data_IF_112309849829
#
_entry.id   IF_112309849829
#
_cell.length_a   1.000
_cell.length_b   1.000
_cell.length_c   1.000
_cell.angle_alpha   90.00
_cell.angle_beta   90.00
_cell.angle_gamma   90.00
#
_symmetry.space_group_name_H-M   'P 1'
#
loop_
_entity.id
_entity.type
_entity.pdbx_description
1 polymer ?
#
# COMPACT_ATOMS: atom_id res chain seq x y z
N UNK A 1 3.32 11.66 -8.09
CA UNK A 1 2.93 12.42 -8.93
C UNK A 1 2.67 13.91 -8.69
N UNK A 2 1.31 13.85 -7.97
CA UNK A 2 0.72 14.78 -8.10
C UNK A 2 1.39 16.33 -7.42
N UNK A 3 2.19 15.76 -6.12
CA UNK A 3 2.98 16.76 -5.12
C UNK A 3 3.87 17.27 -6.30
N UNK A 4 4.80 16.20 -7.22
CA UNK A 4 5.59 17.02 -7.89
C UNK A 4 5.01 18.15 -8.82
N UNK A 5 3.96 18.32 -9.55
CA UNK A 5 3.70 18.55 -10.70
C UNK A 5 3.22 20.13 -9.81
N UNK A 6 2.44 20.10 -8.54
CA UNK A 6 2.12 21.25 -7.82
C UNK A 6 3.00 22.18 -6.67
N UNK A 7 4.23 21.51 -6.62
CA UNK A 7 5.16 22.06 -5.93
C UNK A 7 6.06 23.13 -6.84
N UNK A 8 6.51 22.05 -8.24
CA UNK A 8 6.92 22.17 -9.49
C UNK A 8 6.78 22.15 -10.78
N UNK A 9 5.58 22.97 -10.87
CA UNK A 9 5.06 22.88 -12.30
C UNK A 9 5.73 23.10 -13.23
N UNK A 10 6.64 24.32 -13.13
CA UNK A 10 7.38 24.13 -14.29
C UNK A 10 8.92 23.55 -14.58
N UNK A 11 8.54 21.89 -13.91
CA UNK A 11 9.35 21.45 -14.12
C UNK A 11 8.43 19.67 -14.80
N UNK A 12 7.12 20.21 -15.12
CA UNK A 12 6.28 18.92 -15.32
C UNK A 12 5.16 19.60 -16.47
N UNK A 13 5.72 18.88 -17.98
CA UNK A 13 4.85 19.54 -19.28
C UNK A 13 3.44 18.66 -18.90
N UNK A 14 3.74 17.47 -18.78
CA UNK A 14 2.52 16.48 -19.04
C UNK A 14 2.28 15.24 -17.78
N UNK A 15 1.37 14.79 -17.03
CA UNK A 15 1.20 13.66 -16.15
C UNK A 15 0.28 12.13 -16.70
N UNK A 16 0.76 11.25 -16.98
CA UNK A 16 -0.12 10.19 -17.29
C UNK A 16 0.05 9.02 -16.03
N UNK A 17 -1.12 9.39 -15.40
CA UNK A 17 -1.43 8.16 -14.00
C UNK A 17 -1.90 7.43 -14.29
N UNK A 18 -1.57 6.44 -13.72
CA UNK A 18 -2.37 5.19 -13.37
C UNK A 18 -3.16 5.21 -11.93
N UNK A 19 -4.31 4.01 -11.50
CA UNK A 19 -4.74 3.62 -10.78
C UNK A 19 -5.37 4.89 -9.92
N UNK A 20 -4.56 5.61 -9.16
CA UNK A 20 -4.48 7.22 -8.06
C UNK A 20 -5.15 8.28 -8.53
N UNK A 21 -6.54 8.34 -8.91
CA UNK A 21 -6.64 10.04 -9.07
C UNK A 21 -6.42 11.17 -8.25
N UNK A 22 -6.44 12.43 -8.59
CA UNK A 22 -6.08 13.20 -8.05
C UNK A 22 -6.78 13.40 -6.76
N UNK A 23 -6.49 13.44 -5.49
CA UNK A 23 -6.97 13.65 -4.13
C UNK A 23 -7.19 15.14 -3.66
N UNK A 24 -8.03 15.80 -3.44
CA UNK A 24 -8.26 17.18 -3.07
C UNK A 24 -8.78 16.63 -1.10
N UNK A 25 -7.79 17.93 -0.46
CA UNK A 25 -7.37 17.82 0.55
C UNK A 25 -8.87 18.35 1.10
N UNK A 26 -9.43 17.28 1.69
CA UNK A 26 -10.71 17.73 3.02
C UNK A 26 -10.23 18.40 4.00
N UNK A 27 -11.17 19.00 4.75
CA UNK A 27 -10.90 19.43 6.22
C UNK A 27 -10.18 18.59 7.21
N UNK A 28 -10.50 17.30 6.75
CA UNK A 28 -10.54 16.71 7.77
C UNK A 28 -8.91 15.63 7.47
N UNK A 29 -8.34 14.70 8.72
CA UNK A 29 -6.94 14.17 7.88
C UNK A 29 -7.65 12.79 7.27
N UNK A 30 -7.19 12.39 5.77
CA UNK A 30 -7.00 11.35 5.44
C UNK A 30 -8.11 10.09 6.25
N UNK A 31 -6.50 9.73 6.93
CA UNK A 31 -6.95 8.24 8.02
C UNK A 31 -8.06 8.35 8.95
N UNK A 32 -8.83 9.62 9.11
CA UNK A 32 -9.79 9.12 10.16
C UNK A 32 -10.96 9.49 9.68
N UNK A 33 -11.07 10.06 8.11
CA UNK A 33 -12.07 10.15 7.69
C UNK A 33 -11.95 8.47 6.94
N UNK A 34 -11.52 7.52 6.48
CA UNK A 34 -11.18 6.27 6.07
C UNK A 34 -11.77 5.32 7.23
N UNK A 35 -11.35 5.86 8.58
CA UNK A 35 -11.61 4.78 9.53
C UNK A 35 -13.08 4.86 9.71
N UNK A 36 -13.41 6.43 9.53
CA UNK A 36 -14.91 6.50 9.50
C UNK A 36 -15.88 5.70 8.91
N UNK A 37 -15.35 5.59 7.39
CA UNK A 37 -16.18 4.89 6.38
C UNK A 37 -15.83 3.40 6.11
N UNK A 38 -15.16 2.85 6.41
CA UNK A 38 -14.19 1.76 6.63
C UNK A 38 -13.70 0.64 7.96
N UNK A 39 -14.01 1.84 8.72
CA UNK A 39 -13.64 0.95 10.12
C UNK A 39 -11.96 0.73 10.51
N UNK A 40 -11.52 0.33 11.77
CA UNK A 40 -10.33 0.61 11.94
C UNK A 40 -9.33 -0.79 11.13
N UNK A 41 -10.06 -1.95 10.51
CA UNK A 41 -9.40 -3.13 10.38
C UNK A 41 -8.54 -2.33 8.76
N UNK A 42 -9.41 -1.24 8.33
CA UNK A 42 -8.97 -0.50 6.81
C UNK A 42 -7.49 -0.80 6.64
N UNK A 43 -6.83 -1.11 5.59
CA UNK A 43 -5.20 -1.38 5.71
C UNK A 43 -4.58 0.41 5.61
N UNK A 44 -5.37 1.55 5.66
CA UNK A 44 -4.70 2.44 5.67
C UNK A 44 -4.48 2.78 7.50
N UNK A 45 -5.62 2.55 8.16
CA UNK A 45 -6.30 2.84 9.62
C UNK A 45 -5.46 1.87 10.15
N UNK A 46 -5.48 0.25 9.83
CA UNK A 46 -4.31 -0.67 10.24
C UNK A 46 -2.74 -0.48 10.59
N UNK A 47 -1.93 0.37 9.27
CA UNK A 47 -0.86 0.25 9.00
C UNK A 47 -0.16 1.85 10.10
N UNK A 48 -1.45 2.73 10.21
CA UNK A 48 -1.15 4.04 11.12
C UNK A 48 -1.08 3.98 12.27
N UNK A 49 -2.33 2.79 12.88
CA UNK A 49 -2.46 2.42 14.29
C UNK A 49 -1.55 1.50 15.09
N UNK A 50 -1.52 0.15 13.81
CA UNK A 50 -0.71 -0.81 14.58
C UNK A 50 0.90 -1.11 14.54
N UNK A 51 1.31 -0.39 13.73
CA UNK A 51 2.50 -0.02 13.99
C UNK A 51 3.45 -1.11 13.39
N UNK A 52 4.25 -1.87 13.02
CA UNK A 52 4.98 -3.03 12.29
C UNK A 52 4.48 -4.29 13.02
N UNK A 53 3.27 -4.38 12.52
CA UNK A 53 2.62 -6.11 13.22
C UNK A 53 2.39 -6.02 12.05
N UNK A 54 1.73 -5.42 10.38
CA UNK A 54 1.76 -5.96 9.45
C UNK A 54 3.13 -6.57 8.76
N UNK A 55 4.27 -4.91 9.00
CA UNK A 55 5.37 -5.38 8.80
C UNK A 55 5.71 -6.67 8.83
N UNK A 56 5.92 -7.11 10.02
CA UNK A 56 6.72 -8.69 10.97
C UNK A 56 5.56 -9.51 10.00
N UNK A 57 4.52 -9.65 9.71
CA UNK A 57 3.91 -10.56 9.10
C UNK A 57 4.25 -10.49 7.66
N UNK A 58 4.51 -9.70 6.92
CA UNK A 58 4.54 -9.71 5.36
C UNK A 58 6.11 -9.97 5.44
N UNK A 59 6.59 -9.76 6.38
CA UNK A 59 8.36 -10.27 6.47
C UNK A 59 8.70 -11.63 6.80
N UNK A 60 7.62 -12.40 7.44
CA UNK A 60 7.97 -13.99 7.63
C UNK A 60 7.12 -14.42 6.50
N UNK A 61 6.59 -13.75 5.85
CA UNK A 61 5.69 -14.67 4.63
C UNK A 61 6.06 -13.91 2.90
N UNK A 62 7.24 -12.91 2.92
CA UNK A 62 7.41 -11.82 1.70
C UNK A 62 7.23 -12.84 0.20
N UNK A 63 7.69 -13.93 -0.04
CA UNK A 63 7.35 -14.98 -1.13
C UNK A 63 5.95 -15.01 -1.29
N UNK A 64 5.11 -15.25 -0.30
CA UNK A 64 3.75 -16.24 -0.14
C UNK A 64 3.40 -14.26 -0.70
N UNK A 65 3.28 -13.32 0.40
CA UNK A 65 2.42 -12.06 -0.17
C UNK A 65 2.71 -11.70 -1.15
N UNK A 66 3.80 -11.51 -1.76
CA UNK A 66 4.17 -11.21 -3.28
C UNK A 66 3.51 -11.74 -4.23
N UNK A 67 3.62 -13.13 -4.18
CA UNK A 67 2.82 -14.32 -5.05
C UNK A 67 1.06 -14.15 -4.58
N UNK A 68 0.78 -14.04 -3.68
CA UNK A 68 -0.32 -13.94 -3.75
C UNK A 68 -1.27 -12.35 -4.18
N UNK A 69 -0.55 -11.44 -4.16
CA UNK A 69 -1.36 -10.04 -4.55
C UNK A 69 -1.00 -9.71 -5.97
N UNK A 70 0.13 -10.25 -6.25
CA UNK A 70 0.46 -10.19 -8.02
C UNK A 70 -0.65 -11.57 -9.10
N UNK A 71 -1.94 -10.85 -9.21
CA UNK A 71 -2.71 -11.82 -9.59
C UNK A 71 -3.36 -11.27 -10.23
N UNK A 72 -3.79 -12.22 -11.63
CA UNK A 72 -5.50 -11.53 -12.54
C UNK A 72 -5.84 -12.64 -12.50
N UNK A 73 -7.54 -12.57 -13.19
CA UNK A 73 -8.71 -12.93 -13.15
C UNK A 73 -8.66 -13.65 -12.14
N UNK A 74 -8.98 -12.81 -10.92
CA UNK A 74 -9.65 -13.09 -9.68
C UNK A 74 -11.09 -12.59 -9.75
N UNK A 75 -11.57 -13.74 -9.42
CA UNK A 75 -13.38 -13.78 -9.12
C UNK A 75 -13.58 -12.81 -7.91
N UNK A 76 -14.98 -12.08 -8.36
CA UNK A 76 -15.49 -11.09 -7.55
C UNK A 76 -15.95 -12.09 -6.05
N UNK A 77 -15.37 -11.57 -5.02
CA UNK A 77 -15.63 -12.34 -3.92
C UNK A 77 -15.70 -11.00 -2.98
N UNK A 78 -16.54 -12.01 -1.68
CA UNK A 78 -16.33 -11.02 -0.53
C UNK A 78 -15.59 -10.93 0.17
N UNK A 79 -14.88 -9.72 1.04
CA UNK A 79 -13.44 -9.41 1.55
C UNK A 79 -13.82 -10.10 2.31
N UNK A 80 -12.69 -10.82 2.39
CA UNK A 80 -12.49 -11.56 4.25
C UNK A 80 -12.36 -10.75 5.26
N UNK A 81 -12.80 -11.29 6.87
CA UNK A 81 -12.91 -11.02 7.83
C UNK A 81 -11.60 -10.40 7.82
N UNK A 82 -11.15 -8.84 9.10
CA UNK A 82 -10.21 -8.94 9.63
C UNK A 82 -9.44 -7.62 8.28
N UNK A 83 -7.93 -7.73 8.48
CA UNK A 83 -7.15 -6.59 7.74
C UNK A 83 -6.90 -7.44 6.38
N UNK A 84 -7.54 -6.77 5.20
CA UNK A 84 -7.31 -7.15 4.08
C UNK A 84 -5.91 -7.50 3.32
N UNK A 85 -4.93 -6.19 3.60
CA UNK A 85 -3.31 -6.80 3.29
C UNK A 85 -2.83 -7.60 4.09
N UNK A 86 -2.77 -8.22 4.81
CA UNK A 86 -2.43 -9.74 6.23
C UNK A 86 -3.05 -10.81 5.29
N UNK A 87 -3.79 -10.99 4.99
CA UNK A 87 -4.75 -11.81 4.33
C UNK A 87 -3.61 -12.53 3.32
N UNK A 88 -3.35 -11.92 2.21
CA UNK A 88 -2.34 -12.34 1.38
C UNK A 88 -1.06 -13.08 2.03
N UNK A 89 -0.41 -12.66 2.87
CA UNK A 89 0.46 -13.27 3.56
C UNK A 89 0.32 -14.63 4.46
N UNK A 90 -1.19 -14.64 4.60
CA UNK A 90 -1.38 -16.20 5.48
C UNK A 90 -1.49 -17.24 4.49
N UNK A 91 -2.60 -16.73 3.33
CA UNK A 91 -3.41 -17.53 2.29
C UNK A 91 -2.19 -18.42 1.71
N UNK A 92 -1.82 -19.84 1.99
CA UNK A 92 -1.91 -20.97 1.62
C UNK A 92 -1.75 -21.19 -0.18
N UNK A 93 -2.99 -20.98 -0.65
CA UNK A 93 -3.37 -21.26 -1.61
C UNK A 93 -3.51 -19.79 -2.46
N UNK A 94 -3.24 -19.42 -3.66
CA UNK A 94 -3.58 -18.46 -4.10
C UNK A 94 -4.61 -18.41 -5.10
N UNK A 95 -5.61 -17.46 -5.65
CA UNK A 95 -6.65 -16.62 -6.30
C UNK A 95 -6.42 -16.58 -7.17
N UNK A 96 -7.19 -16.63 -8.52
CA UNK A 96 -6.97 -16.61 -10.02
C UNK A 96 -5.15 -16.82 -10.59
N UNK A 97 -4.44 -16.43 -11.25
CA UNK A 97 -3.88 -17.16 -12.47
C UNK A 97 -2.74 -15.52 -12.42
N UNK A 98 -1.45 -16.34 -11.84
CA UNK A 98 -0.18 -15.22 -11.95
C UNK A 98 -0.25 -14.30 -12.91
N UNK A 99 0.11 -13.27 -12.21
CA UNK A 99 0.07 -11.83 -13.34
C UNK A 99 1.66 -11.57 -14.01
N UNK A 100 2.66 -12.19 -13.67
CA UNK A 100 3.74 -12.28 -13.82
C UNK A 100 4.72 -13.57 -14.06
N UNK A 101 6.08 -13.89 -14.41
CA UNK A 101 6.49 -15.00 -14.18
C UNK A 101 7.26 -15.11 -13.14
N UNK A 102 7.50 -16.36 -12.30
CA UNK A 102 8.25 -16.50 -11.39
C UNK A 102 9.86 -16.05 -11.28
N UNK A 103 10.08 -15.84 -12.52
CA UNK A 103 11.99 -15.23 -12.63
C UNK A 103 11.55 -13.35 -11.97
N UNK A 104 10.17 -13.41 -12.87
CA UNK A 104 9.96 -11.76 -12.48
C UNK A 104 9.81 -11.67 -11.11
N UNK A 105 8.80 -12.58 -11.08
CA UNK A 105 8.36 -12.70 -9.02
C UNK A 105 9.78 -12.25 -8.55
N UNK A 106 10.55 -13.68 -8.42
CA UNK A 106 11.88 -13.50 -8.13
C UNK A 106 12.66 -11.96 -7.63
N UNK A 107 12.43 -11.05 -8.24
CA UNK A 107 13.31 -10.14 -8.73
C UNK A 107 12.84 -9.07 -7.14
N UNK A 108 11.40 -8.95 -7.37
CA UNK A 108 10.49 -8.64 -5.90
C UNK A 108 10.35 -9.18 -4.91
N UNK A 109 10.34 -10.53 -4.91
CA UNK A 109 11.08 -11.02 -3.22
C UNK A 109 12.57 -11.04 -2.85
N UNK A 110 13.09 -10.97 -3.61
CA UNK A 110 14.82 -10.89 -3.29
C UNK A 110 15.08 -9.67 -2.72
N UNK A 111 14.63 -8.61 -3.31
CA UNK A 111 14.26 -6.82 -3.04
C UNK A 111 13.43 -6.86 -1.27
N UNK A 112 12.66 -7.35 -1.38
CA UNK A 112 11.67 -7.27 0.03
C UNK A 112 12.22 -7.83 1.16
N UNK A 113 12.63 -9.55 0.57
CA UNK A 113 13.70 -10.27 1.69
C UNK A 113 14.61 -9.66 2.29
N UNK A 114 15.95 -8.60 1.39
CA UNK A 114 16.67 -7.34 1.76
C UNK A 114 16.26 -6.46 2.92
N UNK A 115 15.28 -5.86 2.16
CA UNK A 115 15.17 -4.49 2.46
C UNK A 115 14.17 -4.61 3.82
N UNK A 116 13.06 -5.29 3.82
CA UNK A 116 11.49 -5.35 4.45
C UNK A 116 10.65 -4.21 3.83
N UNK A 117 9.93 -4.87 4.64
CA UNK A 117 8.57 -4.04 3.93
C UNK A 117 8.22 -2.64 5.01
N UNK A 118 8.97 -2.41 6.29
CA UNK A 118 8.84 -1.33 7.06
C UNK A 118 8.94 0.06 5.76
N UNK A 119 9.93 0.22 5.15
CA UNK A 119 10.24 1.04 4.22
C UNK A 119 9.22 1.65 3.71
N UNK A 120 8.72 0.92 3.05
CA UNK A 120 7.29 0.92 1.70
C UNK A 120 6.14 1.10 2.64
N UNK A 121 5.48 0.72 3.87
CA UNK A 121 4.29 0.89 4.39
C UNK A 121 4.66 2.45 5.58
N UNK A 122 5.94 2.59 5.55
CA UNK A 122 6.14 3.84 6.35
C UNK A 122 5.97 4.95 5.10
N UNK A 123 6.67 5.09 4.38
CA UNK A 123 6.76 5.95 3.60
C UNK A 123 6.08 6.42 2.73
N UNK A 124 4.70 5.37 2.10
CA UNK A 124 3.95 5.73 1.54
C UNK A 124 2.66 6.39 2.57
N UNK A 125 2.85 5.64 3.22
CA UNK A 125 1.15 6.01 4.55
C UNK A 125 1.46 7.07 5.13
N UNK A 126 2.21 6.79 5.80
CA UNK A 126 2.90 8.04 6.89
C UNK A 126 3.29 9.52 6.54
N UNK A 127 3.52 9.91 5.73
CA UNK A 127 4.12 10.77 4.51
C UNK A 127 2.56 11.29 3.52
N UNK A 128 1.89 10.55 3.90
CA UNK A 128 0.20 11.46 2.99
C UNK A 128 -0.11 11.81 4.03
N UNK A 129 0.02 11.54 5.62
CA UNK A 129 -0.18 12.31 6.61
C UNK A 129 0.44 13.17 7.48
N UNK A 130 1.67 13.20 7.54
CA UNK A 130 2.44 13.92 8.70
C UNK A 130 3.26 14.92 8.07
N UNK A 131 3.30 15.46 6.68
CA UNK A 131 4.31 16.08 6.20
C UNK A 131 3.04 17.60 6.00
N UNK A 132 2.76 18.41 7.06
CA UNK A 132 2.38 19.67 7.81
C UNK A 132 2.65 20.23 8.83
N UNK A 133 3.45 19.16 9.57
CA UNK A 133 3.78 19.66 11.12
C UNK A 133 5.15 19.39 11.28
N UNK A 134 5.98 19.51 10.28
CA UNK A 134 7.59 20.55 10.37
C UNK A 134 7.48 21.90 9.55
N UNK A 135 6.95 22.59 10.39
CA UNK A 135 7.38 24.42 10.23
C UNK A 135 8.16 24.40 9.61
N UNK A 136 7.96 24.88 8.79
CA UNK A 136 8.78 26.50 8.10
C UNK A 136 9.07 27.40 8.96
N UNK A 137 9.70 27.39 10.33
CA UNK A 137 10.16 28.27 11.46
C UNK A 137 11.37 27.93 12.09
#
# INVERSE_FOLDING_TARGET
>A
MWNLALLYPERVNKIINLALPYQERGEQPWTELMEILFGEDFYFVHFNKQIGIADAIMNENVHRFLRNIFRKDIPPARPDPGMLMINPARAVEPIGKPLMEESELSVFVSTFESAGFTGANKSYYICLMRRLICHFT
#
